data_IF_443433588225
#
_entry.id   IF_443433588225
#
_cell.length_a   1.000
_cell.length_b   1.000
_cell.length_c   1.000
_cell.angle_alpha   90.00
_cell.angle_beta   90.00
_cell.angle_gamma   90.00
#
_symmetry.space_group_name_H-M   'P 1'
#
loop_
_entity.id
_entity.type
_entity.pdbx_description
1 polymer ?
#
# COMPACT_ATOMS: atom_id res chain seq x y z
N UNK A 1 2.04 17.97 21.46
CA UNK A 1 2.24 15.92 21.08
C UNK A 1 2.54 16.31 19.56
N UNK A 2 3.25 15.40 19.07
CA UNK A 2 3.12 15.18 17.55
C UNK A 2 2.21 14.74 16.83
N UNK A 3 1.32 15.16 15.92
CA UNK A 3 0.02 14.56 15.44
C UNK A 3 0.46 13.44 14.24
N UNK A 4 0.55 12.21 14.74
CA UNK A 4 0.44 11.18 14.16
C UNK A 4 -0.54 10.35 14.06
N UNK A 5 -0.46 9.39 12.90
CA UNK A 5 -1.80 8.02 12.72
C UNK A 5 -1.04 6.64 12.29
N UNK A 6 -0.56 6.27 13.37
CA UNK A 6 -0.11 4.99 13.05
C UNK A 6 -1.40 4.00 12.55
N UNK A 7 -1.31 3.87 11.16
CA UNK A 7 -2.00 2.60 10.40
C UNK A 7 -1.24 1.39 10.30
N UNK A 8 -2.53 0.50 10.69
CA UNK A 8 -1.78 -0.91 10.91
C UNK A 8 -3.34 -1.72 10.01
N UNK A 9 -2.54 -2.51 8.91
CA UNK A 9 -3.26 -2.58 7.89
C UNK A 9 -3.18 -4.57 7.99
N UNK A 10 -4.57 -5.06 9.17
CA UNK A 10 -4.20 -6.44 9.52
C UNK A 10 -4.81 -7.03 8.56
N UNK A 11 -4.29 -7.87 7.39
CA UNK A 11 -4.58 -8.26 6.73
C UNK A 11 -4.20 -10.11 6.77
N UNK A 12 -3.86 -10.46 7.89
CA UNK A 12 -3.73 -11.66 8.72
C UNK A 12 -2.42 -12.82 8.56
N UNK A 13 -1.79 -12.00 7.63
CA UNK A 13 -0.47 -12.58 7.69
C UNK A 13 0.91 -11.50 6.79
N UNK A 14 1.77 -12.08 8.31
CA UNK A 14 2.58 -11.33 7.57
C UNK A 14 3.97 -11.96 6.57
N UNK A 15 3.67 -11.85 5.52
CA UNK A 15 4.53 -12.98 4.35
C UNK A 15 3.79 -14.34 4.05
N UNK A 16 3.78 -15.48 5.21
CA UNK A 16 3.30 -16.85 5.34
C UNK A 16 2.96 -16.69 6.72
N UNK A 17 3.38 -15.76 7.79
CA UNK A 17 2.96 -16.17 9.48
C UNK A 17 1.83 -15.73 9.69
N UNK A 18 0.67 -16.21 10.20
CA UNK A 18 -0.60 -15.82 10.36
C UNK A 18 -0.25 -14.83 11.91
N UNK A 19 -1.29 -13.85 12.10
CA UNK A 19 -1.12 -13.40 13.44
C UNK A 19 -0.34 -14.40 14.83
N UNK A 20 -1.45 -15.12 15.36
CA UNK A 20 -1.44 -15.91 15.74
C UNK A 20 -0.49 -16.71 16.63
N UNK A 21 0.77 -16.52 15.26
CA UNK A 21 1.75 -16.74 15.46
C UNK A 21 3.35 -16.18 15.37
N UNK A 22 2.75 -15.04 15.08
CA UNK A 22 3.69 -13.80 14.97
C UNK A 22 3.68 -13.32 16.43
N UNK A 23 2.50 -13.09 16.83
CA UNK A 23 1.84 -11.80 18.23
C UNK A 23 1.77 -12.59 19.24
N UNK A 24 2.02 -12.49 20.46
CA UNK A 24 1.04 -12.18 21.78
C UNK A 24 -0.28 -11.75 21.83
N UNK A 25 0.10 -10.48 20.83
CA UNK A 25 -1.78 -9.51 20.93
C UNK A 25 -2.05 -9.56 19.43
N UNK A 26 -2.84 -9.82 19.27
CA UNK A 26 -4.03 -9.90 17.93
C UNK A 26 -4.51 -8.72 17.89
N UNK A 27 -4.80 -7.90 18.65
CA UNK A 27 -5.79 -6.66 18.93
C UNK A 27 -4.31 -5.96 18.84
N UNK A 28 -4.37 -5.39 17.69
CA UNK A 28 -2.88 -4.41 17.12
C UNK A 28 -3.42 -3.22 17.29
N UNK A 29 -4.73 -2.82 17.44
CA UNK A 29 -4.83 -1.34 17.77
C UNK A 29 -4.84 -1.02 19.11
N UNK A 30 -4.46 -1.60 20.50
CA UNK A 30 -4.22 -2.08 22.03
C UNK A 30 -2.30 -2.03 21.76
N UNK A 31 -1.56 -1.89 20.89
CA UNK A 31 -0.21 -2.28 20.90
C UNK A 31 0.36 -1.02 21.72
N UNK A 32 -0.61 0.58 20.94
CA UNK A 32 0.17 1.81 21.41
C UNK A 32 0.54 2.04 23.25
N UNK A 33 -0.27 0.77 24.02
CA UNK A 33 -0.10 0.95 25.33
C UNK A 33 -0.92 1.97 25.99
N UNK A 34 -0.47 3.11 26.15
CA UNK A 34 -0.39 4.64 26.58
C UNK A 34 -1.58 5.25 25.09
N UNK A 35 -1.26 5.02 24.00
CA UNK A 35 -1.30 5.70 22.96
C UNK A 35 -2.85 4.96 22.62
N UNK A 36 -3.80 5.76 22.42
CA UNK A 36 -5.30 5.21 22.07
C UNK A 36 -4.85 4.13 20.78
N UNK A 37 -6.43 3.66 20.84
CA UNK A 37 -6.28 3.09 19.12
C UNK A 37 -7.94 3.06 19.11
N UNK A 38 -7.94 2.86 17.71
CA UNK A 38 -9.01 2.60 16.95
C UNK A 38 -9.07 1.34 15.92
N UNK A 39 -9.99 0.77 15.89
CA UNK A 39 -10.17 -0.70 15.21
C UNK A 39 -11.34 -0.34 14.08
N UNK A 40 -10.95 -0.63 12.76
CA UNK A 40 -11.75 -0.10 11.73
C UNK A 40 -12.34 -1.86 10.40
N UNK A 41 -12.83 -2.07 10.22
CA UNK A 41 -13.55 -2.93 9.43
C UNK A 41 -13.23 -2.12 8.22
N UNK A 42 -11.73 -2.45 7.65
CA UNK A 42 -11.10 -2.34 6.40
C UNK A 42 -11.34 -2.86 5.31
N UNK A 43 -12.71 -4.00 5.04
CA UNK A 43 -13.42 -4.26 4.01
C UNK A 43 -14.36 -3.22 3.79
N UNK A 44 -14.71 -2.32 4.92
CA UNK A 44 -15.92 -1.23 4.29
C UNK A 44 -15.63 0.41 4.34
N UNK A 45 -15.67 0.74 3.43
CA UNK A 45 -14.97 1.91 2.50
C UNK A 45 -15.34 3.42 3.71
N UNK A 46 -16.92 3.05 3.76
CA UNK A 46 -17.66 4.24 4.47
C UNK A 46 -17.12 4.28 6.17
N UNK A 47 -16.95 2.56 6.50
CA UNK A 47 -16.16 2.68 8.00
C UNK A 47 -14.60 3.31 7.89
N UNK A 48 -14.18 3.33 6.89
CA UNK A 48 -12.47 3.45 6.94
C UNK A 48 -12.47 4.96 6.69
N UNK A 49 -13.32 5.33 5.77
CA UNK A 49 -13.71 7.33 5.84
C UNK A 49 -13.92 7.73 7.07
N UNK A 50 -15.28 7.09 8.00
CA UNK A 50 -15.58 7.91 8.98
C UNK A 50 -13.98 7.74 10.28
N UNK A 51 -13.52 6.89 10.37
CA UNK A 51 -12.40 6.27 11.55
C UNK A 51 -11.40 7.14 11.27
N UNK A 52 -10.94 7.64 9.85
CA UNK A 52 -9.74 7.95 9.13
C UNK A 52 -10.27 9.60 9.90
N UNK A 53 -11.21 10.02 9.32
CA UNK A 53 -12.07 11.41 9.94
C UNK A 53 -11.68 12.19 11.08
N UNK A 54 -12.36 10.62 11.62
CA UNK A 54 -11.66 11.11 13.58
C UNK A 54 -10.41 11.14 13.62
N UNK A 55 -9.64 10.06 13.28
CA UNK A 55 -8.10 10.06 13.26
C UNK A 55 -7.29 11.50 13.08
N UNK A 56 -7.92 11.84 12.13
CA UNK A 56 -7.52 13.02 11.30
C UNK A 56 -7.57 14.06 12.92
N UNK A 57 -9.38 14.52 12.81
CA UNK A 57 -9.96 15.81 13.43
C UNK A 57 -9.51 15.65 15.22
N UNK A 58 -8.71 13.81 15.51
CA UNK A 58 -8.10 14.11 17.19
C UNK A 58 -6.69 14.27 16.77
N UNK A 59 -6.00 13.73 15.93
CA UNK A 59 -4.60 14.22 15.55
C UNK A 59 -4.85 15.71 15.46
N UNK A 60 -5.40 16.50 14.63
CA UNK A 60 -5.70 18.14 14.76
C UNK A 60 -5.73 18.76 15.90
N UNK A 61 -6.25 18.11 16.86
CA UNK A 61 -6.74 18.97 17.84
C UNK A 61 -5.84 19.06 18.59
N UNK A 62 -4.79 18.14 18.69
CA UNK A 62 -3.70 18.24 19.51
C UNK A 62 -3.43 17.03 20.58
N UNK A 63 -4.44 16.41 20.57
CA UNK A 63 -4.51 14.95 21.27
C UNK A 63 -3.56 14.45 21.20
N UNK A 64 -2.60 14.22 20.63
CA UNK A 64 -1.52 13.70 19.67
C UNK A 64 -1.77 12.40 19.03
N UNK A 65 -0.99 11.15 19.26
CA UNK A 65 -0.64 10.20 17.89
C UNK A 65 -2.02 9.49 18.75
N UNK A 66 -2.33 8.17 17.25
CA UNK A 66 -3.59 7.53 17.93
C UNK A 66 -2.84 6.57 16.83
N UNK A 67 -3.26 4.74 17.45
CA UNK A 67 -3.16 4.15 16.78
C UNK A 67 -4.70 3.28 15.76
N UNK A 68 -4.31 2.67 14.73
CA UNK A 68 -5.26 2.64 13.65
C UNK A 68 -5.53 1.55 13.31
N UNK A 69 -6.05 0.08 13.98
CA UNK A 69 -5.77 -1.01 13.19
C UNK A 69 -7.26 -1.15 11.82
N UNK A 70 -6.86 -1.56 10.42
CA UNK A 70 -7.51 -2.16 9.53
C UNK A 70 -7.64 -3.02 9.51
N UNK A 71 -8.85 -4.04 10.04
CA UNK A 71 -9.11 -5.36 9.68
C UNK A 71 -9.82 -5.77 8.00
N UNK A 72 -8.55 -6.00 7.57
CA UNK A 72 -8.52 -6.15 5.83
C UNK A 72 -7.92 -7.55 5.32
N UNK A 73 -7.78 -7.71 4.17
CA UNK A 73 -7.47 -9.09 3.60
C UNK A 73 -6.58 -8.75 1.98
N UNK A 74 -5.68 -9.65 2.14
CA UNK A 74 -5.32 -9.45 0.58
C UNK A 74 -5.39 -10.64 -0.42
N UNK A 75 -6.07 -10.70 -1.62
CA UNK A 75 -6.08 -11.98 -2.07
C UNK A 75 -5.63 -12.75 -2.79
N UNK A 76 -4.36 -11.71 -3.40
CA UNK A 76 -3.08 -12.43 -3.69
C UNK A 76 -2.09 -13.27 -2.21
N UNK A 77 -1.11 -13.57 -2.47
CA UNK A 77 0.04 -14.16 -2.10
C UNK A 77 0.67 -12.92 -1.74
N UNK A 78 1.86 -13.17 -0.86
CA UNK A 78 2.96 -11.90 -0.09
C UNK A 78 3.23 -11.10 -0.91
N UNK A 79 3.72 -11.61 -2.16
CA UNK A 79 4.45 -11.01 -3.59
C UNK A 79 3.81 -11.90 -4.56
N UNK A 80 4.68 -11.30 -6.13
CA UNK A 80 4.31 -12.34 -7.30
C UNK A 80 4.96 -13.56 -7.65
N UNK A 81 5.91 -13.65 -6.50
CA UNK A 81 6.55 -15.05 -6.00
C UNK A 81 6.14 -15.98 -4.93
N UNK A 82 5.02 -15.32 -4.43
CA UNK A 82 3.97 -16.48 -3.63
C UNK A 82 3.28 -16.68 -4.02
N UNK A 83 2.66 -17.86 -4.31
CA UNK A 83 1.16 -18.17 -4.39
C UNK A 83 0.47 -18.06 -3.04
N UNK A 84 1.03 -18.15 -1.97
CA UNK A 84 0.00 -18.29 -0.50
C UNK A 84 -0.77 -19.65 -0.41
N UNK A 85 -0.68 -20.39 -0.76
CA UNK A 85 -0.89 -21.91 -0.61
C UNK A 85 -1.34 -22.75 0.38
N UNK A 86 0.43 -22.58 1.10
CA UNK A 86 1.13 -22.94 1.99
C UNK A 86 0.70 -22.56 3.60
N UNK A 87 0.53 -21.58 3.61
CA UNK A 87 -0.24 -21.11 5.13
C UNK A 87 -1.90 -20.91 5.33
N UNK A 88 -2.26 -20.63 4.58
CA UNK A 88 -3.76 -20.36 4.39
C UNK A 88 -4.59 -21.58 3.09
N UNK A 89 -5.99 -21.50 3.16
CA UNK A 89 -6.65 -22.60 2.66
C UNK A 89 -7.66 -21.60 1.21
N UNK A 90 -7.82 -22.28 0.23
CA UNK A 90 -8.19 -21.52 -1.08
C UNK A 90 -9.73 -20.87 -0.77
N UNK A 91 -10.66 -21.44 0.03
CA UNK A 91 -11.40 -21.82 0.64
C UNK A 91 -11.59 -20.54 1.79
N UNK A 92 -11.35 -19.97 2.30
CA UNK A 92 -10.81 -18.98 2.97
C UNK A 92 -10.97 -17.80 2.38
N UNK A 93 -9.92 -17.57 1.30
CA UNK A 93 -9.92 -16.26 -0.18
C UNK A 93 -11.27 -16.00 -0.57
N UNK A 94 -11.79 -17.38 -0.88
CA UNK A 94 -12.99 -17.39 -1.90
C UNK A 94 -14.24 -16.85 -0.93
N UNK A 95 -14.24 -17.34 0.54
CA UNK A 95 -15.53 -16.96 1.19
C UNK A 95 -15.23 -15.26 1.39
N UNK A 96 -13.97 -15.04 2.16
CA UNK A 96 -13.71 -13.52 1.84
C UNK A 96 -14.38 -12.99 1.23
N UNK A 97 -13.82 -13.47 -0.44
CA UNK A 97 -14.56 -12.49 -1.41
C UNK A 97 -16.10 -12.36 -1.68
N UNK A 98 -16.48 -13.31 -1.52
CA UNK A 98 -17.89 -13.69 -1.83
C UNK A 98 -18.49 -12.93 -0.48
N UNK A 99 -18.15 -12.91 0.43
CA UNK A 99 -18.85 -11.91 1.76
C UNK A 99 -18.70 -10.69 2.05
N UNK A 100 -17.03 -10.66 1.86
CA UNK A 100 -16.31 -8.81 2.65
C UNK A 100 -15.82 -8.36 1.70
N UNK A 101 -15.95 -8.19 0.18
CA UNK A 101 -15.54 -7.62 -0.88
C UNK A 101 -15.94 -6.21 -0.95
N UNK A 102 -14.60 -5.09 -0.82
CA UNK A 102 -15.19 -3.71 -0.36
C UNK A 102 -15.61 -3.02 -1.50
N UNK A 103 -15.20 -4.04 -3.28
CA UNK A 103 -16.13 -2.91 -4.15
C UNK A 103 -17.43 -3.58 -4.46
N UNK A 104 -17.90 -4.80 -3.70
CA UNK A 104 -19.33 -5.23 -3.94
C UNK A 104 -20.26 -5.13 -3.24
N UNK A 105 -19.33 -4.54 -2.11
CA UNK A 105 -19.95 -3.86 -0.72
C UNK A 105 -20.62 -2.21 -1.15
N UNK A 106 -19.82 -1.52 -1.68
CA UNK A 106 -20.07 -0.25 -2.12
C UNK A 106 -20.81 0.36 -3.34
N UNK A 107 -20.77 -1.22 -4.42
CA UNK A 107 -21.65 -1.02 -5.18
C UNK A 107 -23.26 -1.30 -4.97
N UNK A 108 -22.94 -2.58 -3.67
CA UNK A 108 -24.52 -2.58 -3.04
C UNK A 108 -25.21 -1.28 -2.35
N UNK A 109 -24.35 -0.46 -2.00
CA UNK A 109 -24.94 0.32 -1.25
C UNK A 109 -25.21 2.03 -2.04
N UNK A 110 -24.41 1.73 -3.46
CA UNK A 110 -24.90 2.59 -4.52
C UNK A 110 -26.32 2.49 -5.12
N UNK A 111 -26.41 1.27 -5.41
CA UNK A 111 -27.58 0.54 -5.66
C UNK A 111 -28.88 0.78 -4.49
N UNK A 112 -28.76 0.29 -3.91
CA UNK A 112 -29.93 0.55 -2.73
C UNK A 112 -30.22 1.42 -2.36
N UNK A 113 -29.56 2.25 -2.33
CA UNK A 113 -29.17 4.11 -2.08
C UNK A 113 -29.94 5.05 -3.44
N UNK A 114 -30.02 4.18 -4.31
CA UNK A 114 -30.37 5.14 -5.42
C UNK A 114 -29.35 5.89 -6.06
N UNK A 115 -28.15 6.05 -5.69
CA UNK A 115 -27.28 6.98 -5.82
C UNK A 115 -26.39 6.82 -7.33
N UNK A 116 -26.01 5.39 -8.03
CA UNK A 116 -26.34 4.98 -9.68
C UNK A 116 -26.28 3.67 -9.81
N UNK A 117 -26.82 3.37 -11.05
CA UNK A 117 -28.03 2.33 -11.59
C UNK A 117 -26.77 1.22 -11.70
N UNK A 118 -27.25 -0.07 -11.94
CA UNK A 118 -26.13 -1.02 -12.20
C UNK A 118 -25.73 -0.93 -13.63
N UNK A 119 -26.20 -0.14 -14.68
CA UNK A 119 -25.44 -0.10 -15.87
C UNK A 119 -24.68 1.14 -15.95
N UNK A 120 -24.54 2.29 -15.19
CA UNK A 120 -24.05 3.51 -14.42
C UNK A 120 -22.39 2.71 -13.86
N UNK A 121 -22.90 1.96 -13.05
CA UNK A 121 -21.25 1.14 -12.42
C UNK A 121 -20.77 0.09 -13.24
N UNK A 122 -21.48 0.06 -14.15
CA UNK A 122 -20.96 -1.11 -15.34
C UNK A 122 -20.32 -0.62 -16.33
N UNK A 123 -20.48 0.73 -16.63
CA UNK A 123 -19.79 1.76 -17.72
C UNK A 123 -18.71 2.57 -17.05
N UNK A 124 -19.00 2.49 -16.00
CA UNK A 124 -17.97 2.94 -15.45
C UNK A 124 -16.19 1.62 -15.05
N UNK A 125 -16.94 0.72 -14.29
CA UNK A 125 -16.17 -0.13 -15.10
C UNK A 125 -15.34 -0.16 -16.45
N UNK A 126 -16.15 -0.36 -17.12
CA UNK A 126 -15.47 -0.75 -19.04
C UNK A 126 -14.53 0.63 -19.24
N UNK A 127 -14.73 1.63 -18.50
CA UNK A 127 -13.98 2.93 -18.79
C UNK A 127 -12.84 2.94 -17.76
N UNK A 128 -12.63 2.88 -16.45
CA UNK A 128 -11.77 2.31 -15.81
C UNK A 128 -10.82 1.29 -16.36
N UNK A 129 -11.27 0.50 -16.88
CA UNK A 129 -10.68 -0.85 -17.30
C UNK A 129 -9.94 -0.41 -18.92
N UNK A 130 -10.35 0.44 -19.81
CA UNK A 130 -9.48 0.80 -20.98
C UNK A 130 -8.89 1.74 -20.88
N UNK A 131 -8.52 2.75 -19.41
CA UNK A 131 -7.67 3.69 -18.82
C UNK A 131 -6.53 2.72 -18.28
N UNK A 132 -6.69 1.35 -17.66
CA UNK A 132 -5.63 0.93 -17.24
C UNK A 132 -5.21 0.30 -18.27
N UNK A 133 -5.76 -0.20 -18.84
CA UNK A 133 -5.09 -1.20 -20.35
C UNK A 133 -3.92 -0.06 -21.33
N UNK A 134 -4.76 1.14 -21.38
CA UNK A 134 -3.69 2.13 -22.51
C UNK A 134 -2.54 2.31 -21.52
N UNK A 135 -2.68 3.04 -19.71
CA UNK A 135 -1.39 3.15 -19.31
C UNK A 135 -0.50 1.57 -18.64
N UNK A 136 -0.99 0.68 -19.28
CA UNK A 136 -0.04 -0.74 -19.36
C UNK A 136 0.28 -0.56 -20.99
N UNK A 137 -0.06 -0.21 -21.74
CA UNK A 137 0.18 0.26 -22.75
C UNK A 137 1.79 0.68 -22.76
N UNK A 138 1.28 2.29 -22.45
CA UNK A 138 2.48 2.66 -22.08
C UNK A 138 3.18 3.01 -21.76
N UNK A 139 3.15 1.88 -20.35
CA UNK A 139 4.56 1.35 -19.71
C UNK A 139 5.15 0.59 -20.12
N UNK A 140 5.17 -0.64 -21.31
CA UNK A 140 5.14 -1.21 -22.13
C UNK A 140 6.34 -0.95 -23.05
N UNK A 141 5.74 0.11 -23.49
CA UNK A 141 6.46 1.09 -24.56
C UNK A 141 8.11 2.11 -23.93
N UNK A 142 7.29 2.43 -22.87
CA UNK A 142 8.64 3.08 -21.93
C UNK A 142 9.65 2.49 -22.62
N UNK A 143 10.98 3.37 -22.67
CA UNK A 143 11.80 3.45 -23.23
C UNK A 143 12.85 3.03 -21.77
N UNK A 144 13.74 1.76 -21.25
CA UNK A 144 14.69 1.83 -19.89
C UNK A 144 15.43 3.31 -20.21
N UNK A 145 15.56 3.38 -18.71
CA UNK A 145 16.38 4.62 -18.62
C UNK A 145 17.70 4.74 -18.97
N UNK A 146 18.49 5.46 -19.58
CA UNK A 146 20.33 5.39 -20.48
C UNK A 146 20.63 4.89 -19.42
N UNK A 147 21.86 4.27 -19.80
CA UNK A 147 22.81 3.82 -18.55
C UNK A 147 23.61 5.28 -17.42
N UNK A 148 24.07 6.13 -18.55
CA UNK A 148 24.63 7.57 -18.17
C UNK A 148 23.22 8.29 -16.97
N UNK A 149 22.15 7.32 -17.01
CA UNK A 149 21.43 7.96 -15.45
C UNK A 149 21.39 7.23 -14.21
N UNK A 150 22.65 6.16 -14.09
CA UNK A 150 22.53 5.02 -13.41
C UNK A 150 23.01 5.69 -11.84
N UNK A 151 24.20 6.82 -12.23
CA UNK A 151 24.31 7.34 -11.13
C UNK A 151 23.63 8.79 -10.54
N UNK A 152 22.18 9.33 -11.34
CA UNK A 152 22.38 10.10 -10.89
C UNK A 152 21.27 10.39 -9.99
N UNK A 153 20.77 11.07 -9.15
CA UNK A 153 20.08 11.18 -8.06
C UNK A 153 20.87 10.40 -6.44
N UNK A 154 21.81 10.58 -6.88
CA UNK A 154 22.65 9.96 -5.48
C UNK A 154 21.81 10.76 -4.39
N UNK A 155 22.43 11.99 -4.60
CA UNK A 155 22.52 13.23 -4.14
C UNK A 155 21.86 14.61 -3.93
N UNK A 156 20.65 15.12 -3.47
CA UNK A 156 19.70 15.93 -3.51
C UNK A 156 19.84 17.23 -3.86
N UNK A 157 21.44 18.01 -3.74
CA UNK A 157 21.78 18.82 -4.67
C UNK A 157 23.28 18.31 -5.29
N UNK A 158 22.58 18.69 -7.14
CA UNK A 158 23.23 18.35 -8.29
C UNK A 158 25.13 18.13 -8.10
N UNK A 159 25.55 17.63 -6.92
CA UNK A 159 27.37 16.71 -6.87
C UNK A 159 27.35 16.15 -8.86
N UNK A 160 26.95 16.88 -9.48
CA UNK A 160 27.08 16.89 -11.01
C UNK A 160 28.58 15.91 -11.44
N UNK A 161 28.42 14.58 -11.92
CA UNK A 161 30.21 14.02 -11.78
C UNK A 161 30.71 14.15 -12.95
N UNK A 162 30.10 15.53 -13.95
CA UNK A 162 30.95 16.17 -14.67
C UNK A 162 31.83 17.61 -13.83
N UNK A 163 31.64 17.95 -12.64
CA UNK A 163 32.01 18.92 -12.10
C UNK A 163 33.10 19.03 -11.20
N UNK A 164 33.23 17.41 -10.54
CA UNK A 164 34.65 17.41 -9.73
C UNK A 164 34.76 17.69 -7.97
N UNK A 165 33.75 18.72 -8.29
CA UNK A 165 33.60 19.17 -6.84
C UNK A 165 32.84 18.53 -5.53
N UNK A 166 33.36 17.12 -5.48
CA UNK A 166 32.86 16.53 -3.76
C UNK A 166 33.58 17.45 -3.22
N UNK A 167 33.04 16.94 -1.90
CA UNK A 167 33.67 17.32 -0.61
C UNK A 167 34.91 16.04 -0.87
N UNK A 168 36.32 16.50 0.05
CA UNK A 168 37.46 15.84 -0.44
C UNK A 168 37.66 14.93 0.56
N UNK A 169 36.27 14.18 1.36
CA UNK A 169 36.40 12.90 2.38
C UNK A 169 35.06 12.11 1.28
N UNK A 170 34.42 12.52 0.43
CA UNK A 170 33.50 11.51 -0.03
C UNK A 170 34.16 10.82 -1.40
N UNK A 171 34.55 9.34 -0.92
CA UNK A 171 35.27 8.44 -2.09
C UNK A 171 34.10 8.48 -3.06
N UNK A 172 34.34 8.81 -4.30
CA UNK A 172 33.35 8.68 -5.50
C UNK A 172 33.56 6.83 -5.59
N UNK A 173 32.72 6.19 -6.55
CA UNK A 173 32.67 5.03 -7.05
C UNK A 173 33.38 4.96 -8.36
N UNK A 174 34.35 3.89 -8.39
CA UNK A 174 35.35 4.17 -9.93
C UNK A 174 34.38 3.59 -11.02
N UNK A 175 33.99 5.05 -11.88
CA UNK A 175 32.94 4.43 -12.83
C UNK A 175 33.24 3.22 -13.58
N UNK A 176 34.68 2.99 -14.09
CA UNK A 176 35.22 3.21 -14.98
C UNK A 176 35.20 1.05 -14.89
N UNK A 177 34.75 0.84 -13.50
CA UNK A 177 34.99 -0.91 -12.79
C UNK A 177 33.94 -1.06 -12.60
N UNK A 178 32.56 0.17 -12.13
CA UNK A 178 31.46 -0.14 -11.99
C UNK A 178 30.91 -0.12 -13.12
N UNK A 179 30.53 0.20 -14.23
CA UNK A 179 30.02 0.43 -15.62
C UNK A 179 30.64 -1.18 -16.42
N UNK A 180 32.09 -1.79 -16.11
CA UNK A 180 32.26 -2.73 -16.62
C UNK A 180 32.00 -4.35 -16.05
N UNK A 181 30.14 -4.33 -16.39
CA UNK A 181 29.90 -5.95 -16.11
C UNK A 181 30.33 -6.73 -17.17
N UNK A 182 31.47 -7.29 -16.77
CA UNK A 182 32.49 -7.91 -17.48
C UNK A 182 31.90 -9.08 -17.49
N UNK A 183 31.43 -10.07 -18.53
CA UNK A 183 30.57 -11.06 -18.60
C UNK A 183 31.21 -12.06 -17.87
#
# INVERSE_FOLDING_TARGET
>A
MQPMIFCIENNRYGMGTSIDRHSSISDYYQMGNAIPGLRIDGMNVLAVREGMRFAKEYCGAGNGPIYIEMMTYRYHGHSMSDPGTTYRNREEIAYTRSTRDPLEFIKKCLTDSEFATAEEIKDMEKRIRKEVQAEVLKAKESTRPPLEELTTHIYAADINPGNQEYPPFVRMPDMDKSLTFTN
#
